data_IF_973657944638
#
_entry.id   IF_973657944638
#
_cell.length_a   1.000
_cell.length_b   1.000
_cell.length_c   1.000
_cell.angle_alpha   90.00
_cell.angle_beta   90.00
_cell.angle_gamma   90.00
#
_symmetry.space_group_name_H-M   'P 1'
#
loop_
_entity.id
_entity.type
_entity.pdbx_description
1 polymer ?
#
# COMPACT_ATOMS: atom_id res chain seq x y z
N UNK A 1 11.44 4.10 -4.75
CA UNK A 1 10.54 4.49 -3.84
C UNK A 1 8.91 4.94 -4.59
N UNK A 2 8.00 4.13 -4.22
CA UNK A 2 6.91 4.33 -4.80
C UNK A 2 5.17 4.79 -4.27
N UNK A 3 4.66 5.47 -5.27
CA UNK A 3 3.32 6.62 -4.73
C UNK A 3 2.47 5.18 -4.25
N UNK A 4 2.11 6.00 -3.10
CA UNK A 4 0.35 5.08 -2.76
C UNK A 4 -0.56 6.25 -2.61
N UNK A 5 -0.32 7.31 -2.18
CA UNK A 5 -0.90 8.48 -1.57
C UNK A 5 -0.13 10.32 -0.98
N UNK A 6 -1.00 11.03 -0.91
CA UNK A 6 0.00 11.95 -1.24
C UNK A 6 0.94 12.03 0.33
N UNK A 7 0.42 11.68 1.36
CA UNK A 7 0.89 11.25 2.43
C UNK A 7 1.59 9.70 2.90
N UNK A 8 1.55 8.92 1.90
CA UNK A 8 1.68 7.53 1.91
C UNK A 8 2.43 7.07 0.88
N UNK A 9 4.11 6.58 1.16
CA UNK A 9 4.72 6.19 0.33
C UNK A 9 5.01 4.38 0.98
N UNK A 10 5.63 3.70 -0.48
CA UNK A 10 6.10 2.20 0.00
C UNK A 10 7.42 2.07 -0.50
N UNK A 11 8.13 1.59 -0.15
CA UNK A 11 9.53 0.93 -0.71
C UNK A 11 9.38 -0.78 -0.91
N UNK A 12 9.80 -1.22 -1.87
CA UNK A 12 9.57 -2.44 -2.29
C UNK A 12 10.96 -3.25 -2.07
N UNK A 13 11.04 -4.45 -1.75
CA UNK A 13 12.31 -5.01 -1.89
C UNK A 13 11.85 -6.87 -2.60
N UNK A 14 12.98 -7.37 -3.46
CA UNK A 14 12.29 -8.64 -3.83
C UNK A 14 12.15 -8.40 -5.47
N UNK A 15 10.74 -9.10 -5.99
CA UNK A 15 10.78 -9.53 -7.52
C UNK A 15 10.40 -7.66 -8.13
N UNK A 16 10.90 -7.23 -8.48
CA UNK A 16 10.78 -5.50 -9.08
C UNK A 16 9.71 -6.00 -9.78
N UNK A 17 8.80 -6.81 -11.11
CA UNK A 17 7.79 -6.25 -11.28
C UNK A 17 6.46 -6.93 -10.02
N UNK A 18 7.05 -7.85 -9.03
CA UNK A 18 6.10 -7.59 -8.15
C UNK A 18 5.86 -7.03 -7.16
N UNK A 19 6.77 -6.45 -6.84
CA UNK A 19 6.87 -4.62 -6.32
C UNK A 19 5.94 -3.48 -6.78
N UNK A 20 6.25 -3.46 -8.09
CA UNK A 20 5.37 -2.25 -8.95
C UNK A 20 3.99 -2.67 -9.17
N UNK A 21 3.82 -3.64 -9.52
CA UNK A 21 2.56 -3.83 -9.91
C UNK A 21 1.58 -4.34 -8.52
N UNK A 22 2.38 -5.03 -7.41
CA UNK A 22 1.61 -4.90 -5.94
C UNK A 22 0.95 -2.96 -5.37
N UNK A 23 2.18 -2.63 -5.64
CA UNK A 23 1.89 -0.88 -5.43
C UNK A 23 1.36 -0.21 -6.04
N UNK A 24 0.79 -0.28 -7.47
CA UNK A 24 -0.03 0.66 -7.91
C UNK A 24 -1.37 -0.37 -8.07
N UNK A 25 -1.63 -1.70 -7.94
CA UNK A 25 -3.03 -1.76 -7.68
C UNK A 25 -3.27 -1.18 -5.94
N UNK A 26 -2.67 -1.39 -5.70
CA UNK A 26 -2.98 -0.63 -4.13
C UNK A 26 -3.09 0.52 -4.01
N UNK A 27 -2.21 1.34 -4.70
CA UNK A 27 -2.40 2.58 -4.71
C UNK A 27 -4.07 3.31 -5.29
N UNK A 28 -4.84 2.35 -6.32
CA UNK A 28 -5.46 2.83 -7.35
C UNK A 28 -6.64 2.41 -6.25
N UNK A 29 -6.55 1.58 -5.78
CA UNK A 29 -7.54 0.96 -4.32
C UNK A 29 -7.92 1.72 -3.29
N UNK A 30 -6.56 2.67 -2.84
CA UNK A 30 -6.64 3.60 -1.78
C UNK A 30 -7.22 4.93 -2.49
N UNK A 31 -6.65 5.25 -3.58
CA UNK A 31 -7.71 6.39 -3.81
C UNK A 31 -9.04 6.21 -4.87
N UNK A 32 -9.31 5.18 -4.75
CA UNK A 32 -10.98 4.73 -5.18
C UNK A 32 -11.31 4.40 -3.86
N UNK A 33 -11.03 4.40 -2.51
CA UNK A 33 -11.18 4.28 -1.06
C UNK A 33 -11.47 6.07 -0.84
N UNK A 34 -10.56 6.43 -1.06
CA UNK A 34 -10.96 8.13 -0.71
C UNK A 34 -11.99 8.64 -1.20
N UNK A 35 -12.25 8.24 -2.46
CA UNK A 35 -12.99 8.90 -2.85
C UNK A 35 -14.01 8.40 -2.88
N UNK A 36 -14.80 6.99 -2.38
CA UNK A 36 -15.57 6.60 -2.13
C UNK A 36 -16.02 6.88 -0.68
N UNK A 37 -15.34 7.06 0.57
CA UNK A 37 -15.28 7.52 1.76
C UNK A 37 -15.65 9.05 2.15
N UNK A 38 -14.74 10.00 0.95
CA UNK A 38 -14.25 11.43 1.18
C UNK A 38 -13.72 11.70 2.07
N UNK A 39 -12.71 10.42 2.60
CA UNK A 39 -11.93 10.94 3.85
C UNK A 39 -10.38 10.82 3.18
N UNK A 40 -9.46 11.41 4.20
CA UNK A 40 -8.09 11.12 3.94
C UNK A 40 -7.52 9.82 3.93
N UNK A 41 -7.18 8.81 3.00
CA UNK A 41 -6.75 7.86 3.52
C UNK A 41 -5.92 7.28 4.27
N UNK A 42 -5.69 6.51 4.91
CA UNK A 42 -5.25 5.82 6.35
C UNK A 42 -4.01 4.70 6.18
N UNK A 43 -2.76 4.57 7.03
CA UNK A 43 -1.68 3.98 6.31
C UNK A 43 -1.93 2.48 7.18
N UNK A 44 -3.02 2.39 7.89
CA UNK A 44 -3.28 1.20 8.07
C UNK A 44 -4.29 0.64 7.20
N UNK A 45 -5.06 1.16 6.32
CA UNK A 45 -5.56 0.72 5.61
C UNK A 45 -5.21 0.19 4.18
N UNK A 46 -4.06 0.99 3.69
CA UNK A 46 -2.46 0.31 2.55
C UNK A 46 -2.08 -0.59 3.35
N UNK A 47 -1.98 -0.43 4.73
CA UNK A 47 -1.40 -2.12 5.36
C UNK A 47 -2.10 -3.59 4.72
N UNK A 48 -3.10 -3.12 5.22
CA UNK A 48 -4.69 -4.07 5.82
C UNK A 48 -4.94 -4.78 3.78
N UNK A 49 -4.85 -3.76 2.83
CA UNK A 49 -4.86 -4.39 1.74
C UNK A 49 -3.91 -5.09 1.11
N UNK A 50 -2.31 -4.54 1.42
CA UNK A 50 -1.46 -4.90 1.47
C UNK A 50 -1.12 -6.75 1.73
N UNK A 51 -1.27 -6.54 3.04
CA UNK A 51 -1.16 -8.03 3.67
C UNK A 51 -2.48 -9.17 2.92
N UNK A 52 -3.67 -8.48 2.90
CA UNK A 52 -4.55 -9.82 2.01
C UNK A 52 -4.09 -9.51 0.92
N UNK A 53 -3.77 -9.03 0.14
CA UNK A 53 -3.29 -9.67 -1.31
C UNK A 53 -1.95 -10.42 -1.20
N UNK A 54 -0.77 -10.23 -0.38
CA UNK A 54 0.09 -10.76 -0.30
C UNK A 54 -0.46 -12.67 0.35
N UNK A 55 -0.82 -12.27 1.32
CA UNK A 55 -1.48 -13.74 1.93
C UNK A 55 -2.33 -14.47 0.85
N UNK A 56 -3.39 -13.59 0.15
CA UNK A 56 -4.05 -14.48 -1.12
C UNK A 56 -3.17 -15.05 -1.97
N UNK A 57 -2.22 -14.78 -2.42
CA UNK A 57 -1.21 -15.79 -2.98
C UNK A 57 -0.27 -16.16 -2.38
N UNK A 58 -0.35 -16.76 -1.17
CA UNK A 58 0.50 -17.47 -0.69
C UNK A 58 2.34 -17.55 -0.54
N UNK A 59 2.62 -16.77 -0.77
CA UNK A 59 3.97 -16.26 -1.08
C UNK A 59 4.20 -16.58 -2.49
N UNK A 60 4.07 -16.36 -3.29
CA UNK A 60 4.00 -16.75 -4.62
C UNK A 60 4.61 -15.25 -5.35
N UNK A 61 4.07 -14.32 -4.57
CA UNK A 61 4.53 -12.79 -4.68
C UNK A 61 5.89 -12.46 -4.13
N UNK A 62 6.80 -12.46 -3.97
CA UNK A 62 7.94 -12.58 -3.21
C UNK A 62 8.40 -11.15 -3.68
N UNK A 63 7.46 -10.34 -3.00
CA UNK A 63 7.61 -8.75 -2.22
C UNK A 63 7.43 -8.74 -1.07
N UNK A 64 8.66 -7.94 -0.60
CA UNK A 64 8.75 -7.12 1.15
C UNK A 64 8.72 -5.50 0.95
N UNK A 65 7.80 -5.40 1.46
CA UNK A 65 7.23 -4.06 1.35
C UNK A 65 7.38 -3.02 2.66
N UNK A 66 7.78 -1.92 2.97
CA UNK A 66 7.62 -1.01 3.83
C UNK A 66 7.04 0.08 3.28
N UNK A 67 5.86 0.50 3.95
CA UNK A 67 5.10 1.00 3.82
C UNK A 67 4.70 2.10 5.07
N UNK A 68 5.63 4.00 4.46
CA UNK A 68 5.49 5.06 5.72
C UNK A 68 4.27 6.00 5.42
N UNK A 69 4.51 6.41 5.97
CA UNK A 69 3.07 7.44 5.77
C UNK A 69 2.55 8.11 7.25
N UNK A 70 1.94 9.13 6.84
CA UNK A 70 1.56 10.29 7.92
C UNK A 70 -0.13 10.53 7.62
N UNK A 71 -0.73 9.79 9.03
CA UNK A 71 -2.69 10.43 8.52
C UNK A 71 -2.98 10.89 10.20
N UNK A 72 -4.24 11.07 9.96
CA UNK A 72 -5.27 11.56 11.00
C UNK A 72 -5.18 10.50 12.48
N UNK A 73 -4.29 9.90 12.51
CA UNK A 73 -3.64 9.31 13.78
C UNK A 73 -2.45 10.03 14.38
N UNK A 74 -1.24 9.56 12.68
CA UNK A 74 -0.29 10.09 13.64
C UNK A 74 0.68 9.59 12.38
N UNK A 75 2.26 9.56 12.81
CA UNK A 75 3.03 8.94 11.67
C UNK A 75 2.90 7.88 12.07
N UNK A 76 3.12 6.98 10.86
CA UNK A 76 3.28 5.00 10.88
C UNK A 76 4.27 4.47 9.93
N UNK A 77 5.08 3.88 10.27
CA UNK A 77 6.17 2.99 9.65
C UNK A 77 5.67 1.48 9.66
#
# INVERSE_FOLDING_TARGET
IHYISESIRCCGAGTAADTEFVTASISSNIELHALSTGRKPRVVTAMTMLKQYLFQYQGHVGAALVLGGVDSTGPHL
#
